data_IF_149750842113
#
_entry.id   IF_149750842113
#
_cell.length_a   1.000
_cell.length_b   1.000
_cell.length_c   1.000
_cell.angle_alpha   90.00
_cell.angle_beta   90.00
_cell.angle_gamma   90.00
#
_symmetry.space_group_name_H-M   'P 1'
#
loop_
_entity.id
_entity.type
_entity.pdbx_description
1 polymer ?
#
# COMPACT_ATOMS: atom_id res chain seq x y z
N UNK A 1 2.44 14.19 -2.45
CA UNK A 1 1.43 13.80 -3.32
C UNK A 1 1.99 12.56 -3.63
N UNK A 2 0.94 11.20 -3.42
CA UNK A 2 0.72 9.74 -3.44
C UNK A 2 0.17 9.65 -4.98
N UNK A 3 1.05 8.91 -5.49
CA UNK A 3 0.95 8.57 -7.09
C UNK A 3 0.60 7.26 -7.44
N UNK A 4 -0.30 6.96 -8.18
CA UNK A 4 -1.39 5.63 -8.04
C UNK A 4 -0.76 5.17 -9.65
N UNK A 5 -0.96 3.73 -9.20
CA UNK A 5 -0.96 2.52 -10.17
C UNK A 5 -0.85 1.56 -9.67
N UNK A 6 -1.67 0.32 -10.11
CA UNK A 6 -1.75 -1.36 -10.04
C UNK A 6 -2.28 -1.44 -8.74
N UNK A 7 -3.67 -2.35 -8.84
CA UNK A 7 -4.64 -3.11 -8.36
C UNK A 7 -3.55 -4.20 -7.74
N UNK A 8 -4.36 -4.66 -6.85
CA UNK A 8 -4.28 -6.03 -5.91
C UNK A 8 -5.15 -6.68 -6.70
N UNK A 9 -5.20 -8.05 -6.98
CA UNK A 9 -5.92 -8.78 -7.69
C UNK A 9 -7.03 -9.33 -6.69
N UNK A 10 -6.72 -9.28 -5.53
CA UNK A 10 -7.33 -9.61 -4.39
C UNK A 10 -7.44 -8.90 -3.04
N UNK A 11 -7.61 -8.81 -2.37
CA UNK A 11 -8.21 -7.92 -0.90
C UNK A 11 -7.33 -8.55 -0.02
N UNK A 12 -5.78 -7.61 0.38
CA UNK A 12 -4.32 -7.99 1.11
C UNK A 12 -5.43 -8.17 2.50
N UNK A 13 -4.97 -9.50 2.89
CA UNK A 13 -5.62 -10.04 4.63
C UNK A 13 -4.54 -9.06 5.59
N UNK A 14 -5.46 -9.28 6.72
CA UNK A 14 -4.59 -8.48 8.06
C UNK A 14 -3.66 -9.58 9.00
N UNK A 15 -2.83 -8.72 8.95
CA UNK A 15 -1.39 -9.34 9.32
C UNK A 15 -0.14 -9.53 8.04
N UNK A 16 -0.50 -9.48 6.67
CA UNK A 16 -0.12 -9.66 5.81
C UNK A 16 0.67 -7.97 5.62
N UNK A 17 2.05 -8.43 4.73
CA UNK A 17 3.35 -8.56 4.54
C UNK A 17 2.76 -7.41 2.92
N UNK A 18 3.08 -5.40 3.28
CA UNK A 18 2.51 -5.32 2.25
C UNK A 18 3.82 -4.01 1.85
N UNK A 19 4.09 -3.53 0.31
CA UNK A 19 4.93 -2.20 0.06
C UNK A 19 3.94 -1.39 0.25
N UNK A 20 4.77 -0.11 0.08
CA UNK A 20 3.65 1.21 -0.47
C UNK A 20 5.05 2.26 -0.91
N UNK A 21 3.97 3.37 -1.80
CA UNK A 21 5.40 4.74 -1.69
C UNK A 21 4.93 5.50 -1.35
N UNK A 22 6.10 6.16 -0.21
CA UNK A 22 6.03 7.18 0.22
C UNK A 22 7.49 7.93 0.43
N UNK A 23 7.26 9.46 0.35
CA UNK A 23 8.17 10.08 0.23
C UNK A 23 8.79 10.01 -0.66
N UNK A 24 8.56 9.53 -2.38
CA UNK A 24 9.09 8.58 -3.41
C UNK A 24 10.12 7.27 -3.14
N UNK A 25 9.61 6.68 -1.87
CA UNK A 25 10.61 5.55 -1.35
C UNK A 25 9.68 4.91 -1.17
N UNK A 26 10.03 3.29 -1.64
CA UNK A 26 9.12 2.07 -1.32
C UNK A 26 9.59 1.32 0.03
N UNK A 27 8.16 1.86 0.53
CA UNK A 27 8.37 1.79 2.41
C UNK A 27 7.39 0.04 2.40
N UNK A 28 8.28 -0.90 3.30
CA UNK A 28 7.05 -1.86 3.77
C UNK A 28 6.31 -1.79 4.79
N UNK A 29 5.68 -2.41 5.22
CA UNK A 29 4.19 -2.11 5.87
C UNK A 29 3.82 -3.11 6.67
N UNK A 30 2.58 -3.49 7.19
CA UNK A 30 2.24 -4.70 7.60
C UNK A 30 0.48 -4.13 7.73
N UNK A 31 -0.47 -4.60 6.75
CA UNK A 31 -1.62 -4.34 7.21
C UNK A 31 -2.61 -4.41 8.20
N UNK A 32 -3.20 -3.35 8.81
CA UNK A 32 -3.89 -3.80 10.35
C UNK A 32 -4.72 -3.91 10.65
N UNK A 33 -6.06 -3.32 10.10
CA UNK A 33 -6.88 -3.18 9.89
C UNK A 33 -7.61 -3.22 8.32
N UNK A 34 -9.10 -3.70 7.90
CA UNK A 34 -9.47 -3.78 6.76
C UNK A 34 -10.97 -3.70 7.45
N UNK A 35 -11.38 -2.23 6.20
CA UNK A 35 -12.82 -2.06 6.75
C UNK A 35 -13.35 -2.19 4.99
N UNK A 36 -14.94 -2.38 4.65
CA UNK A 36 -15.80 -1.97 3.54
C UNK A 36 -15.12 -1.34 2.56
N UNK A 37 -14.44 0.13 3.23
CA UNK A 37 -14.10 0.90 1.88
C UNK A 37 -12.26 1.21 2.35
N UNK A 38 -11.89 0.72 3.12
CA UNK A 38 -10.66 0.65 3.22
C UNK A 38 -9.32 0.25 4.02
N UNK A 39 -8.24 -0.21 3.83
CA UNK A 39 -7.34 -0.84 3.75
C UNK A 39 -6.09 -0.05 4.98
N UNK A 40 -6.13 -0.33 6.16
CA UNK A 40 -4.97 0.57 7.09
C UNK A 40 -3.94 -0.68 7.08
N UNK A 41 -2.91 -0.15 7.29
CA UNK A 41 -1.47 -0.44 7.66
C UNK A 41 -0.61 0.52 8.00
N UNK A 42 -0.09 -0.30 8.63
CA UNK A 42 1.57 0.39 9.71
C UNK A 42 2.98 -0.33 9.10
N UNK A 43 3.73 1.30 8.69
CA UNK A 43 5.29 0.83 8.40
C UNK A 43 6.10 0.55 9.13
N UNK A 44 7.06 0.09 8.97
CA UNK A 44 8.10 -0.13 9.83
C UNK A 44 8.46 1.00 10.65
N UNK A 45 8.50 2.42 10.40
CA UNK A 45 8.96 3.08 10.78
C UNK A 45 7.60 4.05 11.98
N UNK A 46 6.62 3.28 11.64
CA UNK A 46 5.41 3.63 12.75
C UNK A 46 4.55 4.48 12.09
N UNK A 47 4.73 4.95 10.99
CA UNK A 47 3.88 5.72 9.89
C UNK A 47 2.38 5.07 10.05
N UNK A 48 1.46 4.99 9.84
CA UNK A 48 0.03 4.48 10.08
C UNK A 48 -0.21 5.22 8.50
N UNK A 49 -0.92 4.44 7.60
CA UNK A 49 -1.59 4.92 6.37
C UNK A 49 -2.89 4.02 6.27
N UNK A 50 -3.41 4.24 4.95
CA UNK A 50 -4.55 4.10 4.06
C UNK A 50 -5.06 4.19 2.71
N UNK A 51 -5.29 2.87 2.29
CA UNK A 51 -5.70 3.02 1.02
C UNK A 51 -7.31 2.86 0.76
N UNK A 52 -7.68 2.99 -0.52
CA UNK A 52 -9.41 2.74 -0.50
C UNK A 52 -9.63 1.36 -1.39
N UNK A 53 -10.31 0.94 -0.62
CA UNK A 53 -10.60 -0.80 -1.65
C UNK A 53 -11.78 -0.28 -2.74
N UNK A 54 -12.35 0.61 -2.77
CA UNK A 54 -14.03 1.49 -3.84
C UNK A 54 -13.35 2.02 -4.63
N UNK A 55 -11.81 2.75 -4.69
CA UNK A 55 -11.45 3.63 -5.94
C UNK A 55 -9.80 2.78 -5.90
N UNK A 56 -10.03 2.73 -7.26
CA UNK A 56 -8.66 2.23 -7.72
C UNK A 56 -6.94 2.94 -7.29
N UNK A 57 -7.05 3.26 -6.01
CA UNK A 57 -6.30 3.69 -5.20
C UNK A 57 -5.73 3.71 -4.55
N UNK A 58 -4.88 1.96 -4.41
CA UNK A 58 -4.02 1.67 -3.11
C UNK A 58 -2.72 1.16 -3.75
N UNK A 59 -1.63 2.51 -4.09
CA UNK A 59 -0.22 2.05 -4.06
C UNK A 59 0.30 0.85 -3.06
N UNK A 60 -0.75 -0.01 -2.81
CA UNK A 60 0.08 -1.03 -1.78
C UNK A 60 0.55 -2.12 -2.85
N UNK A 61 1.80 -2.63 -2.69
CA UNK A 61 2.36 -3.38 -3.51
C UNK A 61 2.93 -4.57 -2.67
N UNK A 62 2.22 -6.19 -3.74
CA UNK A 62 3.04 -7.68 -3.36
C UNK A 62 4.37 -7.33 -3.18
N UNK A 63 5.43 -6.53 -3.89
CA UNK A 63 6.69 -6.35 -3.94
C UNK A 63 7.29 -5.40 -3.86
N UNK A 64 9.10 -5.27 -3.33
CA UNK A 64 9.62 -3.97 -3.40
C UNK A 64 9.85 -3.18 -4.91
N UNK A 65 9.88 -4.48 -5.24
CA UNK A 65 9.94 -3.92 -6.84
C UNK A 65 9.19 -3.06 -7.67
N UNK A 66 7.69 -3.99 -7.39
CA UNK A 66 6.44 -3.00 -7.76
C UNK A 66 6.28 -1.42 -7.56
N UNK A 67 6.98 -1.51 -6.00
CA UNK A 67 6.80 -0.03 -5.79
C UNK A 67 7.90 0.83 -5.91
N UNK A 68 8.78 0.38 -5.92
CA UNK A 68 9.93 0.96 -6.88
C UNK A 68 9.43 1.87 -8.31
N UNK A 69 8.67 1.06 -9.39
CA UNK A 69 8.75 1.02 -10.46
C UNK A 69 7.78 2.01 -10.41
N UNK A 70 6.68 2.13 -9.76
CA UNK A 70 5.90 3.50 -9.57
C UNK A 70 5.80 4.30 -8.97
N UNK A 71 7.19 4.12 -8.29
CA UNK A 71 8.01 5.79 -7.51
C UNK A 71 8.76 6.51 -8.15
N UNK A 72 9.26 6.36 -9.53
CA UNK A 72 9.98 6.92 -10.46
C UNK A 72 9.23 7.52 -11.79
N UNK A 73 7.66 7.10 -11.76
CA UNK A 73 6.76 7.43 -12.81
C UNK A 73 6.38 8.99 -12.72
#
# INVERSE_FOLDING_TARGET
>A
MFKQLSLFSDIPKIGQKIYTVYADKAMQGIVTKIDYKYIYFKLKNGITGHGSINNLGISIFKSKEEANLEGYL
#
